data_IF_817340584824
#
_entry.id   IF_817340584824
#
_cell.length_a   1.000
_cell.length_b   1.000
_cell.length_c   1.000
_cell.angle_alpha   90.00
_cell.angle_beta   90.00
_cell.angle_gamma   90.00
#
_symmetry.space_group_name_H-M   'P 1'
#
loop_
_entity.id
_entity.type
_entity.pdbx_description
1 polymer ?
#
# COMPACT_ATOMS: atom_id res chain seq x y z
N UNK A 1 -31.10 10.07 21.44
CA UNK A 1 -29.68 9.45 21.89
C UNK A 1 -30.20 7.89 22.42
N UNK A 2 -30.80 7.57 22.97
CA UNK A 2 -31.62 6.30 23.28
C UNK A 2 -30.87 5.26 22.05
N UNK A 3 -31.64 5.50 20.92
CA UNK A 3 -30.90 4.20 20.03
C UNK A 3 -29.11 4.81 19.42
N UNK A 4 -28.74 6.12 19.64
CA UNK A 4 -27.01 6.02 19.50
C UNK A 4 -26.02 4.84 20.87
N UNK A 5 -27.19 4.91 22.13
CA UNK A 5 -26.32 3.62 22.70
C UNK A 5 -26.14 2.80 22.70
N UNK A 6 -27.34 2.08 22.58
CA UNK A 6 -28.32 0.62 21.82
C UNK A 6 -27.29 -0.07 21.09
N UNK A 7 -26.87 0.96 19.67
CA UNK A 7 -25.84 0.99 18.67
C UNK A 7 -24.86 0.65 19.28
N UNK A 8 -24.01 1.60 20.12
CA UNK A 8 -22.60 1.86 21.07
C UNK A 8 -22.57 -0.07 21.89
N UNK A 9 -23.26 -0.30 22.41
CA UNK A 9 -23.40 -1.34 23.06
C UNK A 9 -23.61 -2.61 22.17
N UNK A 10 -24.10 -2.46 21.17
CA UNK A 10 -24.52 -4.13 20.50
C UNK A 10 -23.26 -4.24 19.80
N UNK A 11 -22.53 -3.02 19.23
CA UNK A 11 -20.94 -3.15 18.93
C UNK A 11 -19.83 -2.80 19.39
N UNK A 12 -20.12 -3.01 20.56
CA UNK A 12 -19.11 -2.21 21.52
C UNK A 12 -17.33 -2.89 21.43
N UNK A 13 -17.77 -4.37 21.05
CA UNK A 13 -16.48 -4.62 21.22
C UNK A 13 -15.60 -4.43 19.39
N UNK A 14 -16.39 -4.14 18.52
CA UNK A 14 -15.82 -3.55 17.32
C UNK A 14 -15.13 -2.59 17.62
N UNK A 15 -15.81 -1.32 18.00
CA UNK A 15 -15.51 0.14 18.90
C UNK A 15 -13.92 -0.29 19.59
N UNK A 16 -13.76 -1.25 20.25
CA UNK A 16 -12.74 -1.57 21.09
C UNK A 16 -12.04 -2.02 20.47
N UNK A 17 -11.79 -2.74 19.50
CA UNK A 17 -11.14 -3.60 18.36
C UNK A 17 -10.34 -1.71 17.65
N UNK A 18 -11.42 -0.99 16.89
CA UNK A 18 -10.72 -0.07 16.14
C UNK A 18 -9.98 0.56 17.11
N UNK A 19 -10.50 1.14 18.63
CA UNK A 19 -9.71 1.82 19.54
C UNK A 19 -8.30 1.27 19.41
N UNK A 20 -8.40 0.14 19.93
CA UNK A 20 -6.71 -0.94 19.96
C UNK A 20 -5.89 -0.68 18.54
N UNK A 21 -6.83 -0.85 17.50
CA UNK A 21 -5.74 -0.93 16.24
C UNK A 21 -5.36 0.85 16.20
N UNK A 22 -6.01 1.56 16.27
CA UNK A 22 -6.05 2.88 16.53
C UNK A 22 -4.91 3.46 17.19
N UNK A 23 -5.00 2.91 18.01
CA UNK A 23 -3.57 3.09 18.70
C UNK A 23 -2.02 2.10 19.09
N UNK A 24 -2.65 1.38 17.96
CA UNK A 24 -1.11 0.45 18.14
C UNK A 24 -1.16 1.09 16.81
N UNK A 25 -1.80 0.91 16.22
CA UNK A 25 -1.13 1.78 14.67
C UNK A 25 -0.36 3.18 14.72
N UNK A 26 -0.93 3.97 15.77
CA UNK A 26 -0.10 5.22 15.71
C UNK A 26 1.04 5.99 15.69
N UNK A 27 2.18 5.51 16.22
CA UNK A 27 3.60 5.22 15.50
C UNK A 27 3.75 4.93 13.81
N UNK A 28 3.23 4.36 13.06
CA UNK A 28 2.93 4.57 11.92
C UNK A 28 2.82 5.95 11.31
N UNK A 29 2.13 7.22 11.82
CA UNK A 29 1.95 7.57 11.19
C UNK A 29 2.88 9.47 11.87
N UNK A 30 3.36 8.83 10.84
CA UNK A 30 4.90 9.77 10.98
C UNK A 30 5.56 10.09 9.64
N UNK A 31 5.78 11.37 9.25
CA UNK A 31 6.57 12.20 8.06
C UNK A 31 7.33 10.48 7.42
N UNK A 32 7.83 10.36 5.97
CA UNK A 32 8.30 9.56 5.51
C UNK A 32 7.60 8.35 5.60
N UNK A 33 8.75 7.46 5.63
CA UNK A 33 8.38 5.94 5.20
C UNK A 33 8.18 4.91 6.47
N UNK A 34 7.93 3.96 6.94
CA UNK A 34 7.90 3.69 8.16
C UNK A 34 9.43 2.46 8.03
N UNK A 35 10.47 2.34 9.25
CA UNK A 35 11.50 1.32 9.25
C UNK A 35 10.82 0.26 9.12
N UNK A 36 10.87 -0.58 7.75
CA UNK A 36 10.51 -1.73 7.66
C UNK A 36 11.78 -2.33 6.81
N UNK A 37 12.07 -3.86 7.28
CA UNK A 37 12.96 -4.79 6.41
C UNK A 37 12.76 -4.93 4.50
N UNK A 38 11.73 -4.10 4.36
CA UNK A 38 12.03 -4.15 2.45
C UNK A 38 10.97 -2.45 2.00
N UNK A 39 11.01 -1.54 3.13
CA UNK A 39 9.92 -1.06 2.80
C UNK A 39 10.63 0.15 1.11
N UNK A 40 12.21 0.38 1.56
CA UNK A 40 13.13 0.89 -0.20
C UNK A 40 12.92 -0.01 -1.53
N UNK A 41 12.93 -0.96 -1.39
CA UNK A 41 12.45 -1.83 -2.12
C UNK A 41 10.72 -1.79 -2.80
N UNK A 42 10.12 -1.68 -1.47
CA UNK A 42 8.40 -1.56 -2.22
C UNK A 42 8.56 -0.40 -3.10
N UNK A 43 9.67 0.86 -2.91
CA UNK A 43 9.58 2.05 -3.47
C UNK A 43 9.96 2.15 -4.86
N UNK A 44 11.00 1.47 -4.73
CA UNK A 44 11.82 0.83 -6.39
C UNK A 44 10.75 0.15 -7.08
N UNK A 45 10.06 -0.57 -6.71
CA UNK A 45 8.65 -1.78 -7.10
C UNK A 45 7.85 -0.96 -7.59
N UNK A 46 7.16 0.15 -6.92
CA UNK A 46 6.06 0.84 -7.11
C UNK A 46 6.91 1.90 -8.68
N UNK A 47 8.00 2.65 -8.38
CA UNK A 47 8.44 3.43 -10.02
C UNK A 47 8.74 1.99 -10.70
N UNK A 48 9.18 0.48 -10.92
CA UNK A 48 9.24 0.09 -11.84
C UNK A 48 7.68 -0.24 -12.62
N UNK A 49 6.92 -0.63 -11.54
CA UNK A 49 5.00 -0.56 -11.88
C UNK A 49 4.76 0.27 -12.37
N UNK A 50 4.87 1.22 -11.84
CA UNK A 50 4.33 2.90 -12.31
C UNK A 50 5.14 3.17 -14.09
N UNK A 51 5.87 3.01 -14.32
CA UNK A 51 7.18 3.42 -15.57
C UNK A 51 6.34 2.17 -16.91
N UNK A 52 6.29 0.86 -16.12
CA UNK A 52 5.67 -0.19 -17.55
C UNK A 52 4.14 0.06 -17.17
N UNK A 53 2.98 0.69 -16.32
CA UNK A 53 1.99 1.36 -16.77
C UNK A 53 2.22 2.42 -17.65
N UNK A 54 2.87 3.70 -17.47
CA UNK A 54 2.70 4.64 -18.27
C UNK A 54 3.55 4.36 -19.71
N UNK A 55 4.32 2.89 -20.10
CA UNK A 55 4.23 2.60 -21.81
C UNK A 55 3.11 1.54 -22.10
N UNK A 56 1.99 1.54 -20.81
CA UNK A 56 0.94 1.08 -21.73
C UNK A 56 0.29 -0.04 -21.61
N UNK A 57 1.11 -0.50 -20.77
CA UNK A 57 0.98 -2.57 -19.70
C UNK A 57 0.34 -2.25 -19.51
N UNK A 58 -0.89 -2.54 -19.16
CA UNK A 58 -1.94 -2.51 -18.32
C UNK A 58 -1.90 -3.54 -17.67
N UNK A 59 -1.07 -4.40 -17.41
CA UNK A 59 -1.42 -5.64 -16.58
C UNK A 59 0.71 -5.82 -16.41
N UNK A 60 1.36 -4.77 -15.64
CA UNK A 60 2.64 -5.18 -15.72
C UNK A 60 3.22 -6.44 -14.72
N UNK A 61 4.14 -6.97 -16.09
CA UNK A 61 4.66 -8.90 -15.41
C UNK A 61 6.30 -8.40 -14.91
N UNK A 62 6.70 -7.52 -15.61
CA UNK A 62 8.31 -7.27 -15.62
C UNK A 62 8.86 -5.99 -15.28
N UNK A 63 10.03 -6.01 -14.47
CA UNK A 63 10.30 -4.89 -14.02
C UNK A 63 11.36 -4.51 -14.32
N UNK A 64 11.81 -3.75 -15.77
CA UNK A 64 13.23 -4.03 -16.41
C UNK A 64 14.38 -3.23 -16.08
N UNK A 65 14.23 -2.20 -15.30
CA UNK A 65 15.57 -2.23 -15.05
C UNK A 65 16.21 -2.74 -13.85
N UNK A 66 15.65 -3.35 -12.81
CA UNK A 66 16.50 -4.43 -11.97
C UNK A 66 17.11 -5.25 -12.50
N UNK A 67 17.82 -5.88 -11.50
CA UNK A 67 19.24 -6.87 -12.37
C UNK A 67 19.71 -6.51 -12.95
N UNK A 68 20.74 -5.15 -12.97
CA UNK A 68 21.50 -4.47 -13.69
C UNK A 68 21.21 -4.28 -15.30
N UNK A 69 19.12 -3.88 -14.84
CA UNK A 69 19.00 -3.47 -16.71
C UNK A 69 18.63 -4.82 -16.81
N UNK A 70 18.95 -6.23 -16.82
CA UNK A 70 18.32 -7.44 -17.63
C UNK A 70 17.34 -7.42 -17.15
N UNK A 71 16.68 -6.73 -16.43
CA UNK A 71 14.96 -7.13 -16.11
C UNK A 71 14.79 -8.32 -15.04
N UNK A 72 13.64 -8.52 -14.43
CA UNK A 72 12.69 -9.40 -14.07
C UNK A 72 11.64 -9.49 -13.83
N UNK A 73 10.85 -10.97 -13.95
CA UNK A 73 9.62 -11.04 -13.89
C UNK A 73 8.78 -11.03 -12.80
N UNK A 74 9.56 -9.91 -11.65
CA UNK A 74 8.69 -9.19 -10.87
C UNK A 74 7.55 -9.43 -10.31
N UNK A 75 6.76 -8.72 -11.27
CA UNK A 75 5.42 -8.58 -10.67
C UNK A 75 4.27 -9.82 -11.34
N UNK A 76 4.80 -10.78 -12.23
CA UNK A 76 4.40 -12.09 -12.31
C UNK A 76 4.57 -12.72 -10.87
N UNK A 77 4.91 -12.71 -10.04
CA UNK A 77 4.78 -13.58 -8.57
C UNK A 77 4.45 -12.71 -7.24
N UNK A 78 4.42 -11.16 -7.04
CA UNK A 78 3.98 -10.40 -6.43
C UNK A 78 2.63 -9.64 -6.46
N UNK A 79 2.18 -9.68 -5.54
CA UNK A 79 0.43 -9.03 -5.43
C UNK A 79 0.63 -7.69 -6.45
N UNK A 80 -0.47 -7.28 -7.42
CA UNK A 80 0.04 -5.99 -8.27
C UNK A 80 -1.17 -5.43 -7.53
N UNK A 81 -2.32 -4.79 -6.64
CA UNK A 81 -2.86 -4.32 -6.48
C UNK A 81 -2.53 -3.33 -5.37
N UNK A 82 -1.64 -3.26 -5.12
CA UNK A 82 -0.53 -2.25 -4.12
C UNK A 82 0.05 -1.26 -4.97
N UNK A 83 0.74 -1.81 -6.06
CA UNK A 83 1.26 -0.70 -7.42
C UNK A 83 0.41 -0.43 -8.16
N UNK A 84 -0.46 -0.87 -8.15
CA UNK A 84 -1.70 -0.18 -9.38
C UNK A 84 -2.22 1.23 -8.16
N UNK A 85 -2.42 1.10 -7.01
CA UNK A 85 -3.17 1.83 -5.91
C UNK A 85 -1.70 3.25 -5.66
N UNK A 86 -0.76 2.52 -6.15
CA UNK A 86 0.95 3.34 -5.63
C UNK A 86 0.86 4.25 -6.82
N UNK A 87 0.89 3.74 -7.84
CA UNK A 87 1.22 4.04 -9.45
C UNK A 87 -0.23 5.63 -9.65
N UNK A 88 -1.50 4.98 -9.48
CA UNK A 88 -2.68 5.87 -9.15
C UNK A 88 -2.35 7.09 -8.32
N UNK A 89 -1.93 7.06 -7.16
CA UNK A 89 -1.48 8.38 -6.11
C UNK A 89 -0.41 9.26 -6.57
N UNK A 90 0.62 8.63 -6.86
CA UNK A 90 1.79 8.66 -7.29
C UNK A 90 1.56 10.14 -8.77
N UNK A 91 0.38 9.51 -9.70
CA UNK A 91 -0.40 10.32 -10.54
C UNK A 91 -0.85 11.85 -10.03
N UNK A 92 -1.28 11.85 -8.96
CA UNK A 92 -1.25 13.00 -8.21
C UNK A 92 -0.60 13.67 -7.43
N UNK A 93 0.46 13.10 -7.24
CA UNK A 93 1.47 14.02 -6.61
C UNK A 93 2.26 13.23 -5.13
N UNK A 94 0.97 12.40 -5.04
CA UNK A 94 1.47 11.55 -3.58
C UNK A 94 2.43 10.59 -3.29
#
# INVERSE_FOLDING_TARGET
MKRIVELLLKYKYIFLVIIFSLIASFSLLHSGLPPTHDGEYHVVRFWQFDKVLKDGDLYPRWAPDLNFGLGIPLFSYIYPFPNYVASFLHTFGV
#
